data_IF_841192208287
#
_entry.id   IF_841192208287
#
_cell.length_a   1.000
_cell.length_b   1.000
_cell.length_c   1.000
_cell.angle_alpha   90.00
_cell.angle_beta   90.00
_cell.angle_gamma   90.00
#
_symmetry.space_group_name_H-M   'P 1'
#
loop_
_entity.id
_entity.type
_entity.pdbx_description
1 polymer ?
#
# COMPACT_ATOMS: atom_id res chain seq x y z
N UNK A 1 80.72 -33.32 24.59
CA UNK A 1 80.22 -32.19 23.96
C UNK A 1 78.63 -32.61 23.18
N UNK A 2 77.81 -32.32 23.88
CA UNK A 2 76.35 -31.70 22.80
C UNK A 2 75.36 -31.67 23.48
N UNK A 3 74.70 -30.27 24.01
CA UNK A 3 73.95 -30.13 24.73
C UNK A 3 72.97 -29.17 23.33
N UNK A 4 72.03 -30.09 23.31
CA UNK A 4 70.48 -29.69 23.36
C UNK A 4 69.47 -28.71 23.58
N UNK A 5 69.26 -27.37 22.89
CA UNK A 5 68.11 -26.42 23.61
C UNK A 5 66.91 -26.66 23.40
N UNK A 6 66.26 -26.27 24.40
CA UNK A 6 64.99 -26.64 24.99
C UNK A 6 63.97 -25.59 24.80
N UNK A 7 63.00 -25.32 23.27
CA UNK A 7 62.32 -24.59 22.69
C UNK A 7 60.95 -24.01 23.99
N UNK A 8 61.16 -23.31 24.99
CA UNK A 8 59.70 -22.61 25.54
C UNK A 8 58.95 -22.13 24.40
N UNK A 9 57.26 -22.49 24.56
CA UNK A 9 55.86 -22.00 23.42
C UNK A 9 55.43 -21.10 24.48
N UNK A 10 55.19 -19.28 23.72
CA UNK A 10 54.85 -18.48 24.26
C UNK A 10 53.36 -18.67 25.08
N UNK A 11 53.20 -18.59 26.44
CA UNK A 11 52.06 -18.74 26.92
C UNK A 11 50.76 -17.42 26.45
N UNK A 12 51.61 -16.56 26.34
CA UNK A 12 51.12 -15.43 26.47
C UNK A 12 49.92 -15.06 24.82
N UNK A 13 50.07 -16.23 24.08
CA UNK A 13 49.04 -16.02 22.83
C UNK A 13 47.95 -16.74 23.48
N UNK A 14 47.74 -18.09 24.32
CA UNK A 14 46.72 -18.46 25.16
C UNK A 14 45.51 -17.24 25.68
N UNK A 15 46.26 -16.43 26.31
CA UNK A 15 45.79 -15.67 27.09
C UNK A 15 44.95 -14.81 26.47
N UNK A 16 45.28 -14.34 24.92
CA UNK A 16 44.90 -13.49 24.37
C UNK A 16 43.35 -13.67 23.63
N UNK A 17 43.59 -14.87 23.43
CA UNK A 17 42.43 -15.55 22.45
C UNK A 17 41.52 -15.95 23.57
N UNK A 18 42.13 -16.11 25.17
CA UNK A 18 40.50 -15.93 25.85
C UNK A 18 39.68 -15.03 26.46
N UNK A 19 40.81 -13.96 26.23
CA UNK A 19 40.28 -12.46 26.04
C UNK A 19 39.45 -12.23 25.35
N UNK A 20 39.62 -12.25 23.95
CA UNK A 20 38.50 -12.45 22.53
C UNK A 20 37.23 -12.73 22.90
N UNK A 21 37.39 -14.04 23.05
CA UNK A 21 36.47 -14.95 23.34
C UNK A 21 35.54 -14.52 24.35
N UNK A 22 36.00 -14.14 25.75
CA UNK A 22 35.11 -13.55 26.09
C UNK A 22 34.23 -12.60 25.91
N UNK A 23 34.86 -11.22 25.22
CA UNK A 23 34.55 -10.19 25.19
C UNK A 23 33.49 -10.35 23.81
N UNK A 24 33.34 -11.32 23.06
CA UNK A 24 33.03 -11.95 21.61
C UNK A 24 31.75 -11.73 22.26
N UNK A 25 31.88 -12.80 23.46
CA UNK A 25 30.69 -13.90 24.26
C UNK A 25 29.75 -12.74 24.84
N UNK A 26 30.51 -11.43 25.63
CA UNK A 26 29.54 -10.41 25.98
C UNK A 26 28.77 -9.46 25.20
N UNK A 27 29.38 -9.21 24.13
CA UNK A 27 28.79 -8.40 22.89
C UNK A 27 27.82 -8.78 22.41
N UNK A 28 27.86 -10.41 22.08
CA UNK A 28 26.66 -11.13 21.82
C UNK A 28 25.20 -11.26 22.90
N UNK A 29 25.75 -11.38 23.91
CA UNK A 29 25.12 -11.47 25.13
C UNK A 29 24.07 -10.31 25.52
N UNK A 30 25.19 -8.76 25.45
CA UNK A 30 24.75 -7.90 25.35
C UNK A 30 23.50 -7.31 24.20
N UNK A 31 23.61 -7.82 22.75
CA UNK A 31 23.22 -7.79 21.61
C UNK A 31 21.84 -8.46 21.73
N UNK A 32 21.74 -9.69 22.00
CA UNK A 32 20.55 -10.56 22.60
C UNK A 32 19.62 -9.21 23.99
N UNK A 33 20.29 -9.17 24.62
CA UNK A 33 19.60 -8.74 26.35
C UNK A 33 19.02 -6.99 25.38
N UNK A 34 19.55 -6.40 24.80
CA UNK A 34 19.49 -5.44 24.84
C UNK A 34 19.52 -5.35 22.78
N UNK A 35 18.72 -5.86 22.01
CA UNK A 35 18.56 -5.15 20.77
C UNK A 35 18.31 -4.06 20.36
N UNK A 36 19.26 -3.11 19.56
CA UNK A 36 18.96 -1.97 19.23
C UNK A 36 17.62 -1.17 19.46
N UNK A 37 17.30 -0.66 20.04
CA UNK A 37 15.79 0.02 20.09
C UNK A 37 15.45 0.27 18.76
N UNK A 38 15.06 -0.57 17.97
CA UNK A 38 13.53 -0.53 16.76
C UNK A 38 12.58 0.52 17.93
N UNK A 39 12.21 1.30 17.52
CA UNK A 39 11.21 1.98 18.60
C UNK A 39 9.82 1.43 17.94
N UNK A 40 9.67 0.49 18.14
CA UNK A 40 8.55 -0.16 18.35
C UNK A 40 7.14 0.55 19.43
N UNK A 41 7.02 1.65 18.64
CA UNK A 41 5.21 2.35 19.99
C UNK A 41 4.54 2.18 18.79
N UNK A 42 3.28 1.36 19.37
CA UNK A 42 1.79 0.91 19.51
C UNK A 42 1.41 2.59 18.89
N UNK A 43 0.56 2.63 18.45
CA UNK A 43 -0.32 3.77 17.62
C UNK A 43 -0.50 4.30 18.92
N UNK A 44 -0.45 3.77 19.89
CA UNK A 44 -0.88 4.46 21.50
C UNK A 44 0.12 5.36 22.37
N UNK A 45 1.47 4.85 22.04
CA UNK A 45 2.74 5.10 22.83
C UNK A 45 3.75 5.67 22.38
N UNK A 46 3.02 7.22 22.03
CA UNK A 46 3.56 8.69 21.62
C UNK A 46 2.92 9.66 22.06
N UNK A 47 3.02 10.43 22.98
CA UNK A 47 2.87 11.34 23.59
C UNK A 47 2.55 12.24 22.25
N UNK A 48 1.39 13.11 21.60
CA UNK A 48 1.07 13.67 20.82
C UNK A 48 0.69 13.16 19.27
N UNK A 49 0.33 12.22 19.23
CA UNK A 49 -0.85 11.24 17.72
C UNK A 49 -1.65 12.91 17.60
N UNK A 50 -1.87 12.12 15.79
CA UNK A 50 -3.20 12.84 15.76
C UNK A 50 -4.04 11.95 16.00
N UNK A 51 -5.53 12.48 16.18
CA UNK A 51 -6.82 11.72 16.28
C UNK A 51 -7.27 10.62 15.56
N UNK A 52 -7.33 9.89 15.94
CA UNK A 52 -7.84 8.62 14.57
C UNK A 52 -9.31 8.88 14.92
N UNK A 53 -9.38 9.09 13.46
CA UNK A 53 -11.41 9.70 13.25
C UNK A 53 -11.69 8.57 12.37
N UNK A 54 -12.91 8.70 12.42
CA UNK A 54 -13.72 7.89 11.52
C UNK A 54 -14.23 8.14 10.65
N UNK A 55 -14.02 7.23 9.21
CA UNK A 55 -13.70 7.11 7.90
C UNK A 55 -15.56 7.49 7.53
N UNK A 56 -15.91 8.46 6.63
CA UNK A 56 -16.85 8.54 6.02
C UNK A 56 -17.26 7.40 4.80
N UNK A 57 -17.91 7.91 3.55
CA UNK A 57 -18.45 6.91 2.68
C UNK A 57 -17.63 6.97 1.63
N UNK A 58 -16.74 7.98 1.64
CA UNK A 58 -15.81 8.13 0.45
C UNK A 58 -14.09 8.02 1.12
N UNK A 59 -14.16 7.53 2.76
CA UNK A 59 -13.16 7.23 3.22
C UNK A 59 -12.09 8.80 3.47
N UNK A 60 -12.69 9.70 3.04
CA UNK A 60 -11.99 10.80 3.72
C UNK A 60 -11.67 11.57 2.44
N UNK A 61 -11.74 11.09 1.24
CA UNK A 61 -11.72 11.57 -0.32
C UNK A 61 -12.70 12.54 -0.48
N UNK A 62 -12.88 13.46 -1.29
CA UNK A 62 -14.01 13.91 -1.99
C UNK A 62 -14.81 13.60 -2.80
N UNK A 63 -14.54 12.11 -3.21
CA UNK A 63 -15.06 10.78 -4.10
C UNK A 63 -13.94 9.91 -3.99
N UNK A 64 -14.34 8.73 -4.32
CA UNK A 64 -14.25 7.62 -5.10
C UNK A 64 -14.51 7.49 -6.37
N UNK A 65 -14.21 7.14 -7.18
CA UNK A 65 -13.95 7.07 -8.82
C UNK A 65 -13.38 5.94 -9.12
N UNK A 66 -13.99 4.83 -9.86
CA UNK A 66 -13.65 3.55 -10.55
C UNK A 66 -13.25 3.62 -12.17
N UNK A 67 -12.54 2.83 -12.66
CA UNK A 67 -12.22 2.92 -14.06
C UNK A 67 -12.87 1.55 -14.47
N UNK A 68 -13.98 1.75 -15.02
CA UNK A 68 -14.85 0.31 -14.82
C UNK A 68 -15.61 0.72 -17.05
N UNK A 69 -15.85 -0.33 -17.38
CA UNK A 69 -16.70 -0.58 -18.65
C UNK A 69 -18.02 -0.63 -18.12
N UNK A 70 -18.90 0.27 -18.82
CA UNK A 70 -20.22 -0.36 -18.20
C UNK A 70 -20.75 -1.80 -18.55
N UNK A 71 -20.67 -2.75 -19.35
CA UNK A 71 -20.50 -4.01 -19.70
C UNK A 71 -19.41 -4.88 -18.84
N UNK A 72 -18.59 -4.13 -17.68
CA UNK A 72 -17.67 -5.33 -17.06
C UNK A 72 -18.57 -6.04 -16.61
N UNK A 73 -18.12 -7.10 -15.94
CA UNK A 73 -18.56 -8.48 -15.39
C UNK A 73 -18.30 -8.12 -14.17
N UNK A 74 -17.32 -7.61 -13.63
CA UNK A 74 -16.54 -7.42 -12.02
C UNK A 74 -17.50 -6.38 -11.16
N UNK A 75 -18.36 -5.42 -12.29
CA UNK A 75 -18.91 -4.51 -11.73
C UNK A 75 -20.12 -4.36 -10.72
N UNK A 76 -20.56 -5.42 -10.96
CA UNK A 76 -21.46 -6.15 -9.74
C UNK A 76 -21.31 -6.51 -8.51
N UNK A 77 -20.11 -7.30 -8.57
CA UNK A 77 -19.36 -7.87 -7.60
C UNK A 77 -18.59 -6.01 -6.37
N UNK A 78 -18.15 -5.69 -7.17
CA UNK A 78 -17.53 -4.24 -6.84
C UNK A 78 -18.69 -3.88 -6.28
N UNK A 79 -19.75 -3.40 -6.60
CA UNK A 79 -20.78 -2.38 -6.15
C UNK A 79 -21.87 -3.10 -4.96
N UNK A 80 -21.84 -4.99 -4.92
CA UNK A 80 -22.35 -5.83 -3.92
C UNK A 80 -21.32 -5.35 -2.53
N UNK A 81 -19.89 -5.48 -3.19
CA UNK A 81 -19.08 -5.26 -1.75
C UNK A 81 -18.63 -3.59 -1.06
N UNK A 82 -19.43 -2.60 -2.24
CA UNK A 82 -19.32 -1.58 -1.61
C UNK A 82 -20.28 -1.05 -0.58
N UNK A 83 -21.96 -1.44 -0.91
CA UNK A 83 -22.87 -1.78 -0.14
C UNK A 83 -22.77 -2.15 0.84
N UNK A 84 -22.34 -3.37 1.36
CA UNK A 84 -22.18 -3.69 2.07
C UNK A 84 -21.66 -3.69 3.14
N UNK A 85 -20.14 -2.20 3.03
CA UNK A 85 -19.37 -1.48 3.43
C UNK A 85 -19.30 -0.47 3.66
N UNK A 86 -20.76 -0.02 2.81
CA UNK A 86 -21.25 1.62 3.01
C UNK A 86 -20.53 2.50 2.13
N UNK A 87 -19.80 2.45 1.45
CA UNK A 87 -18.94 3.02 0.55
C UNK A 87 -19.06 3.36 -0.95
N UNK A 88 -19.40 4.69 -0.91
CA UNK A 88 -19.58 5.35 -1.99
C UNK A 88 -18.92 5.33 -3.43
N UNK A 89 -18.97 4.91 -3.96
CA UNK A 89 -18.61 4.55 -5.86
C UNK A 89 -19.17 5.09 -7.08
N UNK A 90 -18.71 6.17 -7.70
CA UNK A 90 -18.68 7.39 -8.92
C UNK A 90 -18.01 6.54 -9.76
N UNK A 91 -19.02 5.87 -10.54
CA UNK A 91 -18.38 5.39 -11.90
C UNK A 91 -18.37 6.08 -13.20
N UNK A 92 -17.94 6.58 -13.84
CA UNK A 92 -17.78 7.44 -14.80
C UNK A 92 -18.10 6.34 -16.27
N UNK A 93 -19.17 7.20 -16.99
CA UNK A 93 -19.37 6.22 -18.51
C UNK A 93 -17.93 6.43 -18.96
N UNK A 94 -17.34 5.37 -20.03
CA UNK A 94 -16.17 5.43 -20.48
C UNK A 94 -16.60 5.51 -21.73
N UNK A 95 -15.85 6.45 -22.42
CA UNK A 95 -16.34 6.62 -24.22
C UNK A 95 -15.65 5.57 -24.98
N UNK A 96 -15.96 5.41 -25.82
CA UNK A 96 -16.06 4.28 -27.43
C UNK A 96 -14.44 4.99 -27.92
N UNK A 97 -13.57 4.36 -27.63
CA UNK A 97 -12.32 4.53 -28.20
C UNK A 97 -12.27 4.18 -29.78
N UNK A 98 -11.72 4.92 -30.83
CA UNK A 98 -10.97 4.87 -31.72
C UNK A 98 -9.82 4.99 -31.98
N UNK A 99 -9.36 4.10 -32.91
CA UNK A 99 -7.45 4.49 -33.83
C UNK A 99 -7.42 5.93 -33.41
N UNK A 100 -8.28 7.13 -33.72
CA UNK A 100 -7.55 8.23 -33.57
C UNK A 100 -6.96 8.40 -32.39
N UNK A 101 -7.82 7.90 -31.18
CA UNK A 101 -7.54 7.88 -29.91
C UNK A 101 -6.23 7.52 -29.32
N UNK A 102 -5.37 6.46 -29.97
CA UNK A 102 -4.70 5.56 -29.52
C UNK A 102 -2.87 6.16 -29.74
N UNK A 103 -3.33 7.59 -30.66
CA UNK A 103 -2.36 8.14 -31.16
C UNK A 103 -1.40 7.95 -31.88
N UNK A 104 0.34 7.60 -31.98
CA UNK A 104 0.61 7.09 -33.02
C UNK A 104 1.01 5.48 -33.38
N UNK A 105 0.76 4.79 -34.11
CA UNK A 105 1.69 3.48 -34.76
C UNK A 105 2.60 2.98 -34.23
N UNK A 106 3.25 3.85 -33.39
CA UNK A 106 4.74 3.45 -33.35
C UNK A 106 4.88 3.33 -31.82
N UNK A 107 3.75 2.78 -31.08
CA UNK A 107 3.68 2.85 -30.11
C UNK A 107 4.36 1.42 -28.75
N UNK A 108 4.90 1.33 -27.87
CA UNK A 108 5.47 0.49 -27.44
C UNK A 108 4.65 -0.15 -26.64
N UNK A 109 3.44 0.54 -26.43
CA UNK A 109 2.05 0.07 -25.22
C UNK A 109 0.94 -1.00 -26.24
N UNK A 110 0.73 -1.89 -25.59
CA UNK A 110 -0.36 -2.63 -26.34
C UNK A 110 -1.74 -2.18 -26.49
N UNK A 111 -3.09 -2.81 -27.31
CA UNK A 111 -3.90 -1.93 -27.21
C UNK A 111 -4.78 -2.05 -26.16
N UNK A 112 -4.62 -3.25 -25.33
CA UNK A 112 -5.05 -3.24 -24.06
C UNK A 112 -4.56 -2.54 -22.47
N UNK A 113 -3.38 -2.61 -22.99
CA UNK A 113 -2.47 -1.42 -22.14
C UNK A 113 -3.11 0.67 -22.32
N UNK A 114 -3.50 0.41 -23.68
CA UNK A 114 -3.45 2.11 -24.22
C UNK A 114 -5.04 1.86 -23.70
N UNK A 115 -6.14 1.05 -23.62
CA UNK A 115 -7.52 1.61 -23.15
C UNK A 115 -7.71 1.52 -21.90
N UNK A 116 -6.86 1.16 -20.62
CA UNK A 116 -6.67 1.00 -19.54
C UNK A 116 -6.37 2.74 -19.34
N UNK A 117 -5.20 2.78 -20.20
CA UNK A 117 -4.52 4.33 -20.10
C UNK A 117 -5.26 5.64 -20.59
N UNK A 118 -6.20 5.38 -21.35
CA UNK A 118 -6.93 6.28 -21.98
C UNK A 118 -8.41 6.50 -20.77
N UNK A 119 -8.85 4.76 -20.42
CA UNK A 119 -9.59 5.08 -19.13
C UNK A 119 -9.40 5.83 -18.01
N UNK A 120 -8.16 6.28 -17.22
CA UNK A 120 -7.45 6.44 -16.08
C UNK A 120 -7.51 7.87 -16.89
N UNK A 121 -6.82 8.67 -17.31
CA UNK A 121 -7.15 9.72 -18.10
C UNK A 121 -8.48 10.25 -18.40
N UNK A 122 -9.08 9.45 -18.96
CA UNK A 122 -10.62 10.20 -19.01
C UNK A 122 -11.21 10.82 -17.76
N UNK A 123 -10.83 9.47 -16.68
CA UNK A 123 -11.68 9.69 -15.26
C UNK A 123 -10.89 10.85 -14.62
N UNK A 124 -9.40 11.00 -14.82
CA UNK A 124 -8.78 11.61 -13.87
C UNK A 124 -8.94 13.01 -14.57
N UNK A 125 -9.48 13.62 -15.79
CA UNK A 125 -10.54 14.82 -15.86
C UNK A 125 -11.58 15.29 -15.67
N UNK A 126 -12.62 14.38 -15.69
CA UNK A 126 -13.75 14.18 -14.86
C UNK A 126 -13.62 14.39 -13.30
N UNK A 127 -12.65 14.17 -12.50
CA UNK A 127 -12.37 14.41 -11.48
C UNK A 127 -11.57 15.92 -11.25
N UNK A 128 -10.91 15.94 -12.10
CA UNK A 128 -10.21 17.60 -12.00
C UNK A 128 -11.76 18.63 -12.42
N UNK A 129 -12.78 18.23 -13.43
CA UNK A 129 -13.70 19.36 -13.86
C UNK A 129 -14.93 19.56 -12.51
N UNK A 130 -14.80 17.97 -11.73
CA UNK A 130 -15.99 18.17 -10.62
C UNK A 130 -15.73 19.72 -9.33
N UNK A 131 -14.57 19.81 -9.37
CA UNK A 131 -14.05 20.41 -8.89
C UNK A 131 -13.87 20.10 -7.15
N UNK A 132 -13.64 18.96 -6.61
CA UNK A 132 -13.02 17.86 -5.63
C UNK A 132 -11.39 18.55 -5.25
N UNK A 133 -11.06 18.49 -4.23
CA UNK A 133 -9.68 18.18 -4.03
C UNK A 133 -8.64 16.98 -4.02
N UNK A 134 -9.50 16.08 -3.75
CA UNK A 134 -8.71 15.03 -3.78
C UNK A 134 -9.70 13.83 -4.31
N UNK A 135 -9.27 12.44 -4.60
CA UNK A 135 -9.93 11.31 -4.99
C UNK A 135 -9.40 10.37 -4.77
N UNK A 136 -10.11 9.43 -4.41
CA UNK A 136 -9.63 7.68 -4.72
C UNK A 136 -9.74 7.00 -5.64
N UNK A 137 -8.94 6.83 -7.10
CA UNK A 137 -9.49 5.94 -7.89
C UNK A 137 -9.10 4.68 -7.78
N UNK A 138 -10.02 4.34 -8.11
CA UNK A 138 -9.62 2.08 -7.76
C UNK A 138 -10.22 1.61 -8.95
N UNK A 139 -9.23 0.55 -9.80
CA UNK A 139 -9.79 -0.09 -11.00
C UNK A 139 -10.85 -1.09 -10.46
N UNK A 140 -12.07 -1.99 -11.72
CA UNK A 140 -13.12 -2.32 -11.41
C UNK A 140 -12.76 -4.22 -11.14
N UNK A 141 -11.23 -4.21 -10.74
CA UNK A 141 -11.23 -5.74 -9.98
C UNK A 141 -10.69 -5.62 -8.86
N UNK A 142 -10.60 -4.44 -8.21
CA UNK A 142 -9.94 -4.91 -6.59
C UNK A 142 -11.34 -5.48 -5.72
N UNK A 143 -10.49 -5.94 -4.80
CA UNK A 143 -11.29 -6.02 -3.52
C UNK A 143 -10.47 -5.59 -2.11
N UNK A 144 -11.53 -5.64 -1.05
CA UNK A 144 -10.99 -5.19 0.19
C UNK A 144 -11.47 -5.23 1.11
N UNK A 145 -10.90 -5.48 2.34
CA UNK A 145 -10.95 -5.80 3.68
C UNK A 145 -12.48 -5.51 4.06
N UNK A 146 -13.48 -6.32 4.85
CA UNK A 146 -14.48 -5.51 5.35
C UNK A 146 -14.44 -4.89 6.13
N UNK A 147 -13.37 -4.46 6.88
CA UNK A 147 -13.24 -3.69 7.56
C UNK A 147 -12.26 -2.58 7.32
N UNK A 148 -12.25 -2.25 6.13
CA UNK A 148 -12.09 -1.21 5.52
C UNK A 148 -12.36 0.01 5.81
N UNK A 149 -13.33 0.42 5.71
CA UNK A 149 -13.89 1.70 6.23
C UNK A 149 -13.85 1.91 7.78
N UNK A 150 -14.37 1.22 8.42
CA UNK A 150 -14.54 0.72 10.17
C UNK A 150 -12.80 1.03 10.59
N UNK A 151 -11.94 0.43 10.31
CA UNK A 151 -10.56 0.26 10.81
C UNK A 151 -9.64 0.91 10.28
N UNK A 152 -9.23 -0.03 8.69
CA UNK A 152 -7.93 0.32 8.05
C UNK A 152 -7.88 1.93 7.42
N UNK A 153 -8.99 2.41 6.85
CA UNK A 153 -9.13 3.53 6.74
C UNK A 153 -8.69 4.55 7.56
N UNK A 154 -9.20 4.18 8.67
CA UNK A 154 -8.85 5.27 10.02
C UNK A 154 -7.61 5.13 10.59
N UNK A 155 -7.56 4.19 10.16
CA UNK A 155 -5.64 3.93 11.06
C UNK A 155 -4.34 4.57 9.53
N UNK A 156 -4.62 4.20 8.60
CA UNK A 156 -4.36 4.79 7.38
C UNK A 156 -4.07 6.54 7.51
N UNK A 157 -4.95 7.46 7.72
CA UNK A 157 -5.45 8.46 7.93
C UNK A 157 -4.64 9.10 8.63
N UNK A 158 -4.73 8.82 10.30
CA UNK A 158 -4.07 8.96 11.33
C UNK A 158 -2.43 9.14 10.67
N UNK A 159 -2.10 8.02 10.54
CA UNK A 159 -0.63 7.39 9.93
C UNK A 159 -0.41 8.56 9.34
N UNK A 160 -1.14 9.24 8.17
CA UNK A 160 -0.38 10.05 7.02
C UNK A 160 -0.06 11.58 7.21
N UNK A 161 -1.36 11.55 8.50
CA UNK A 161 -0.91 12.90 8.74
C UNK A 161 -0.15 13.02 9.93
N UNK A 162 0.49 12.26 10.88
CA UNK A 162 1.25 11.93 11.80
C UNK A 162 2.74 11.91 11.10
N UNK A 163 2.95 11.30 9.54
CA UNK A 163 4.54 11.26 8.79
C UNK A 163 4.35 12.34 8.05
N UNK A 164 2.83 13.45 7.89
CA UNK A 164 3.13 14.14 6.74
C UNK A 164 3.93 15.85 8.31
N UNK A 165 3.30 16.03 9.20
CA UNK A 165 3.67 16.69 10.28
C UNK A 165 5.08 16.82 10.47
N UNK A 166 5.65 15.45 10.45
CA UNK A 166 6.99 15.33 10.62
C UNK A 166 8.03 16.25 10.12
N UNK A 167 7.43 16.60 8.94
CA UNK A 167 8.53 17.00 7.44
C UNK A 167 8.20 19.08 7.65
N UNK A 168 7.55 19.18 8.89
CA UNK A 168 7.61 20.86 9.17
C UNK A 168 8.33 21.49 10.22
N UNK A 169 8.95 20.16 10.70
CA UNK A 169 10.17 20.50 11.69
C UNK A 169 11.71 20.61 10.98
N UNK A 170 11.46 20.75 10.09
CA UNK A 170 13.19 21.13 9.05
C UNK A 170 13.76 22.81 9.34
N UNK A 171 13.69 23.00 10.74
CA UNK A 171 14.40 23.55 11.88
C UNK A 171 14.37 23.06 12.87
N UNK A 172 15.48 22.17 13.37
CA UNK A 172 15.71 21.67 14.89
C UNK A 172 16.14 22.57 15.88
N UNK A 173 14.90 22.94 16.39
CA UNK A 173 15.23 24.10 17.50
C UNK A 173 14.06 22.75 18.30
N UNK A 174 14.81 22.80 19.54
CA UNK A 174 14.31 21.91 20.60
C UNK A 174 13.48 22.22 21.56
N UNK A 175 11.97 22.78 21.10
CA UNK A 175 12.00 23.18 21.62
C UNK A 175 10.28 23.49 21.22
N UNK A 176 9.70 22.22 21.20
CA UNK A 176 8.22 22.24 20.96
C UNK A 176 7.15 23.42 22.18
N UNK A 177 6.68 24.09 20.69
CA UNK A 177 5.85 25.52 21.70
C UNK A 177 4.47 24.52 22.23
N UNK A 178 3.80 24.89 22.53
CA UNK A 178 2.36 24.53 22.93
C UNK A 178 1.63 25.22 21.83
N UNK A 179 1.92 25.93 20.87
CA UNK A 179 1.46 26.79 20.01
C UNK A 179 1.88 25.87 18.46
N UNK A 180 2.75 24.90 18.72
CA UNK A 180 2.86 24.19 17.30
C UNK A 180 1.94 22.71 17.08
N UNK A 181 1.24 22.36 18.40
CA UNK A 181 0.00 21.12 18.38
C UNK A 181 -1.03 21.71 17.90
N UNK A 182 -1.42 23.16 17.56
CA UNK A 182 -2.39 23.30 16.79
C UNK A 182 -2.52 23.43 15.57
N UNK A 183 -1.81 22.65 14.24
CA UNK A 183 -1.42 22.60 13.43
C UNK A 183 -2.53 21.12 13.18
N UNK A 184 -3.14 20.31 13.93
CA UNK A 184 -3.91 19.63 13.41
C UNK A 184 -5.22 19.47 14.72
N UNK A 185 -5.82 20.67 14.85
CA UNK A 185 -6.71 20.84 15.53
C UNK A 185 -8.11 19.79 15.37
N UNK A 186 -9.24 19.17 15.69
CA UNK A 186 -9.74 18.26 15.48
C UNK A 186 -10.56 18.46 14.04
N UNK A 187 -10.82 19.53 13.82
CA UNK A 187 -11.23 20.34 12.78
C UNK A 187 -10.27 20.28 11.34
N UNK A 188 -9.41 20.65 11.67
CA UNK A 188 -8.45 20.40 11.00
C UNK A 188 -8.08 19.01 10.07
N UNK A 189 -7.72 17.86 10.99
CA UNK A 189 -7.96 16.72 10.94
C UNK A 189 -9.15 15.69 10.18
N UNK A 190 -10.50 16.49 10.37
CA UNK A 190 -11.48 15.90 10.05
C UNK A 190 -11.47 16.35 8.57
N UNK A 191 -10.91 17.90 8.56
CA UNK A 191 -11.41 18.13 7.29
C UNK A 191 -10.36 17.65 6.27
N UNK A 192 -8.78 17.51 6.24
CA UNK A 192 -7.76 16.42 5.71
C UNK A 192 -7.41 15.62 6.31
N UNK A 193 -8.66 14.19 6.09
CA UNK A 193 -8.32 12.62 6.68
C UNK A 193 -6.44 12.70 6.45
N UNK A 194 -5.93 12.31 5.26
CA UNK A 194 -5.42 12.12 4.52
C UNK A 194 -3.72 13.08 4.68
N UNK A 195 -3.94 14.28 5.17
CA UNK A 195 -2.87 15.48 5.22
C UNK A 195 -3.46 16.12 4.80
N UNK A 196 -3.15 17.48 4.36
CA UNK A 196 -3.34 18.55 3.39
C UNK A 196 -2.63 18.25 2.43
N UNK A 197 -3.98 18.79 0.96
CA UNK A 197 -3.32 18.42 -0.26
C UNK A 197 -1.58 18.91 -0.79
N UNK A 198 -1.31 19.90 -0.08
CA UNK A 198 -0.13 20.85 -0.69
C UNK A 198 0.57 19.87 -0.05
N UNK A 199 0.59 19.11 0.70
CA UNK A 199 1.99 17.91 1.68
C UNK A 199 2.09 16.57 0.61
N UNK A 200 1.37 16.09 0.02
CA UNK A 200 1.59 14.54 -0.87
C UNK A 200 0.60 14.98 -2.54
N UNK A 201 1.33 14.47 -3.37
CA UNK A 201 0.73 14.07 -4.27
C UNK A 201 0.16 13.30 -4.96
N UNK A 202 0.44 12.25 -4.16
CA UNK A 202 -0.13 10.13 -4.74
C UNK A 202 -0.16 9.25 -3.60
N UNK A 203 -1.04 9.10 -3.33
CA UNK A 203 -1.20 7.70 -2.35
C UNK A 203 -1.44 6.42 -2.84
N UNK A 204 -0.50 5.40 -2.99
CA UNK A 204 -0.71 4.22 -3.55
C UNK A 204 -1.46 3.31 -2.02
N UNK A 205 -2.60 2.79 -2.41
CA UNK A 205 -3.63 2.10 -1.12
C UNK A 205 -3.65 1.06 -1.96
N UNK A 206 -3.94 0.80 -3.30
CA UNK A 206 -3.38 -0.87 -3.76
C UNK A 206 -2.62 -0.70 -4.92
N UNK A 207 -1.58 -1.78 -5.01
CA UNK A 207 -0.58 -1.74 -5.37
C UNK A 207 -0.24 -3.26 -5.87
N UNK A 208 1.18 -3.94 -6.41
CA UNK A 208 1.44 -5.20 -6.68
C UNK A 208 2.37 -4.92 -5.21
N UNK A 209 2.75 -4.03 -5.39
CA UNK A 209 4.27 -3.39 -4.76
C UNK A 209 4.49 -2.29 -4.94
N UNK A 210 5.37 -2.13 -3.73
CA UNK A 210 6.06 -0.79 -3.64
C UNK A 210 8.13 -1.44 -2.94
N UNK A 211 8.20 -1.88 -4.15
CA UNK A 211 10.23 -2.60 -4.29
C UNK A 211 11.23 -1.50 -3.82
N UNK A 212 11.89 -1.93 -2.82
CA UNK A 212 12.89 -1.08 -2.36
C UNK A 212 14.06 -1.42 -2.58
N UNK A 213 13.79 -2.23 -4.38
CA UNK A 213 15.36 -2.72 -5.00
C UNK A 213 14.71 -2.77 -6.18
N UNK A 214 14.06 -1.86 -6.71
CA UNK A 214 13.40 -1.89 -7.93
C UNK A 214 13.03 -3.64 -8.73
N UNK A 215 12.58 -4.19 -9.69
CA UNK A 215 12.53 -5.53 -10.33
C UNK A 215 13.34 -6.16 -10.86
N UNK A 216 14.78 -5.18 -10.94
CA UNK A 216 15.98 -6.11 -11.77
C UNK A 216 16.89 -7.18 -10.79
N UNK A 217 16.71 -7.00 -9.59
CA UNK A 217 16.67 -8.37 -8.24
C UNK A 217 15.27 -9.20 -8.27
N UNK A 218 15.94 -10.46 -7.81
CA UNK A 218 14.99 -11.33 -7.38
C UNK A 218 14.50 -10.84 -5.31
N UNK A 219 13.36 -11.48 -5.52
CA UNK A 219 12.98 -11.29 -4.03
C UNK A 219 13.29 -12.13 -3.22
N UNK A 220 14.50 -12.29 -3.46
CA UNK A 220 15.30 -13.62 -2.08
C UNK A 220 15.62 -12.37 -0.67
N UNK A 221 15.97 -12.99 0.54
CA UNK A 221 16.35 -12.68 1.49
C UNK A 221 17.52 -12.09 1.12
N UNK A 222 17.77 -10.84 2.37
CA UNK A 222 18.92 -9.85 2.50
C UNK A 222 19.08 -8.65 1.23
N UNK A 223 18.29 -8.16 0.35
CA UNK A 223 18.26 -7.61 -0.58
C UNK A 223 18.02 -5.95 0.01
N UNK A 224 16.80 -6.06 1.08
CA UNK A 224 16.68 -4.93 1.80
C UNK A 224 16.68 -5.52 3.18
N UNK A 225 16.93 -4.43 3.83
CA UNK A 225 17.64 -4.65 5.68
C UNK A 225 16.61 -3.54 6.00
N UNK A 226 16.27 -3.51 7.36
CA UNK A 226 15.94 -2.35 8.59
C UNK A 226 16.69 -0.71 8.26
N UNK A 227 17.83 -1.05 8.09
CA UNK A 227 18.38 0.55 7.60
C UNK A 227 17.58 1.40 6.25
N UNK A 228 17.27 0.21 5.66
CA UNK A 228 16.72 0.84 4.51
C UNK A 228 15.45 1.64 4.21
N UNK A 229 14.50 0.83 5.02
CA UNK A 229 13.60 1.35 6.10
C UNK A 229 13.79 2.87 6.53
N UNK A 230 14.72 2.94 7.49
CA UNK A 230 15.43 4.15 8.28
C UNK A 230 15.32 5.15 7.19
N UNK A 231 16.17 4.95 6.09
CA UNK A 231 16.49 5.76 5.27
C UNK A 231 15.39 6.29 4.88
N UNK A 232 14.16 6.53 4.85
CA UNK A 232 12.95 6.47 4.19
C UNK A 232 12.10 6.78 5.39
N UNK A 233 11.55 8.42 4.93
CA UNK A 233 10.55 8.90 5.89
C UNK A 233 9.55 7.71 6.03
N UNK A 234 8.87 7.46 6.83
CA UNK A 234 8.16 6.19 7.43
C UNK A 234 7.31 6.61 8.70
N UNK A 235 6.06 5.82 8.92
CA UNK A 235 5.56 5.06 10.16
C UNK A 235 4.89 3.95 9.41
N UNK A 236 5.25 3.01 11.08
CA UNK A 236 4.78 2.06 11.36
C UNK A 236 3.60 1.97 12.14
N UNK A 237 2.71 0.97 12.41
CA UNK A 237 1.48 1.16 13.36
C UNK A 237 1.16 -0.24 13.04
N UNK A 238 0.06 -0.77 14.49
CA UNK A 238 -0.42 -1.73 14.80
C UNK A 238 -1.83 -2.02 13.61
N UNK A 239 -1.80 -2.75 13.33
CA UNK A 239 -3.25 -3.19 12.29
C UNK A 239 -3.84 -4.35 12.40
N UNK A 240 -4.28 -5.22 13.15
CA UNK A 240 -5.16 -6.35 13.49
C UNK A 240 -6.07 -6.52 12.20
N UNK A 241 -6.14 -6.22 11.07
CA UNK A 241 -7.01 -6.81 10.44
C UNK A 241 -6.20 -7.57 9.31
N UNK A 242 -4.97 -7.38 9.36
CA UNK A 242 -3.70 -7.81 8.29
C UNK A 242 -3.84 -9.47 8.38
N UNK A 243 -4.15 -10.20 7.66
CA UNK A 243 -3.69 -11.29 7.69
C UNK A 243 -2.42 -12.09 8.32
N UNK A 244 -2.44 -13.24 8.88
CA UNK A 244 -0.75 -13.60 9.30
C UNK A 244 0.36 -13.65 8.47
N UNK A 245 1.91 -13.27 8.34
CA UNK A 245 2.72 -13.50 7.24
C UNK A 245 2.51 -14.59 6.54
N UNK A 246 2.47 -15.74 6.82
CA UNK A 246 2.03 -16.91 6.00
C UNK A 246 1.10 -16.78 4.80
N UNK A 247 -0.17 -16.06 5.39
CA UNK A 247 -1.23 -15.89 4.31
C UNK A 247 -0.74 -14.39 3.75
N UNK A 248 0.31 -13.19 3.79
CA UNK A 248 0.61 -12.58 3.10
C UNK A 248 1.12 -13.05 1.93
N UNK A 249 0.68 -11.83 0.83
CA UNK A 249 1.09 -12.12 -0.66
C UNK A 249 3.04 -12.42 -0.39
N UNK A 250 3.67 -13.43 -1.09
CA UNK A 250 4.77 -14.09 -0.88
C UNK A 250 5.80 -12.96 -1.06
N UNK A 251 5.71 -11.97 -1.29
CA UNK A 251 6.75 -10.60 -2.10
C UNK A 251 6.95 -9.82 -1.06
N UNK A 252 4.75 -9.54 -0.88
CA UNK A 252 4.89 -8.42 0.56
C UNK A 252 5.59 -8.99 2.07
N UNK A 253 5.03 -10.41 1.96
CA UNK A 253 5.95 -11.30 3.69
C UNK A 253 7.58 -11.00 3.79
N UNK A 254 8.13 -11.38 2.99
CA UNK A 254 9.66 -11.11 2.19
C UNK A 254 10.20 -9.77 2.62
N UNK A 255 9.06 -8.83 2.01
CA UNK A 255 9.43 -7.79 1.83
C UNK A 255 9.75 -6.56 3.08
N UNK A 256 7.97 -6.98 4.05
CA UNK A 256 8.40 -6.71 5.58
C UNK A 256 9.38 -7.41 6.62
N UNK A 257 9.38 -8.69 6.22
CA UNK A 257 10.69 -9.59 6.75
C UNK A 257 11.72 -9.06 6.79
N UNK A 258 12.19 -8.42 5.70
CA UNK A 258 13.80 -8.17 5.50
C UNK A 258 13.66 -6.94 6.36
N UNK A 259 12.91 -5.74 5.87
CA UNK A 259 12.70 -4.38 6.53
C UNK A 259 12.62 -5.04 8.21
N UNK A 260 12.51 -5.72 8.94
CA UNK A 260 12.38 -5.98 10.35
C UNK A 260 10.80 -5.43 10.34
N UNK A 261 9.49 -5.09 9.54
CA UNK A 261 8.31 -5.24 10.43
C UNK A 261 7.89 -6.12 10.94
N UNK A 262 7.61 -5.88 12.20
CA UNK A 262 6.22 -6.67 12.65
C UNK A 262 5.16 -7.05 12.11
N UNK A 263 4.73 -8.49 12.53
CA UNK A 263 3.27 -8.97 11.80
C UNK A 263 2.12 -8.16 12.55
N UNK A 264 0.88 -8.18 11.82
CA UNK A 264 0.17 -7.37 11.91
C UNK A 264 0.34 -5.55 11.69
N UNK A 265 1.71 -5.47 11.24
CA UNK A 265 1.98 -4.05 11.35
C UNK A 265 2.07 -3.49 9.69
N UNK A 266 1.07 -2.45 9.64
CA UNK A 266 1.00 -1.64 8.38
C UNK A 266 2.37 -0.36 8.69
N UNK A 267 2.72 -0.24 7.21
CA UNK A 267 3.95 0.96 6.94
C UNK A 267 2.98 2.19 6.23
N UNK A 268 3.20 3.16 6.37
CA UNK A 268 3.45 4.40 5.43
C UNK A 268 4.43 4.67 5.31
N UNK A 269 5.10 4.68 3.94
CA UNK A 269 5.71 5.52 3.60
C UNK A 269 5.97 6.27 2.29
N UNK A 270 7.45 7.08 2.25
CA UNK A 270 7.36 7.66 0.91
C UNK A 270 7.80 6.34 -0.48
N UNK A 271 7.22 6.72 -1.52
CA UNK A 271 7.55 5.25 -2.51
C UNK A 271 8.28 5.56 -3.19
N UNK A 272 9.24 4.52 -2.98
CA UNK A 272 10.44 3.93 -3.81
C UNK A 272 9.88 3.20 -5.07
N UNK A 273 9.40 2.40 -5.49
CA UNK A 273 9.53 1.82 -6.86
C UNK A 273 7.85 1.39 -6.98
N UNK A 274 6.76 1.89 -6.84
CA UNK A 274 5.19 1.18 -6.59
C UNK A 274 5.02 1.15 -8.33
N UNK A 275 4.40 -0.11 -7.88
CA UNK A 275 4.19 -0.63 -9.27
C UNK A 275 2.50 -1.49 -9.17
N UNK A 276 1.68 -1.48 -9.96
CA UNK A 276 0.20 -1.41 -10.34
C UNK A 276 -0.79 -0.17 -10.13
N UNK A 277 -1.41 -0.16 -10.43
CA UNK A 277 -2.43 1.06 -9.79
C UNK A 277 -4.03 0.45 -9.45
N UNK A 278 -3.98 -0.48 -8.92
CA UNK A 278 -5.51 -0.88 -8.04
C UNK A 278 -6.28 -0.12 -7.31
N UNK A 279 -5.40 0.71 -6.47
CA UNK A 279 -6.03 1.76 -5.95
C UNK A 279 -4.99 2.70 -5.86
N UNK A 280 -4.99 4.03 -6.40
CA UNK A 280 -4.37 5.01 -5.74
C UNK A 280 -5.27 6.66 -5.52
N UNK A 281 -4.73 6.82 -4.81
CA UNK A 281 -5.58 8.89 -4.31
C UNK A 281 -4.47 9.40 -5.16
N UNK A 282 -5.21 10.83 -5.17
CA UNK A 282 -4.47 12.06 -6.17
C UNK A 282 -4.98 13.31 -5.09
N UNK A 283 -4.79 14.26 -5.49
CA UNK A 283 -5.22 15.74 -5.22
C UNK A 283 -5.12 16.15 -6.73
N UNK A 284 -6.21 17.64 -7.06
CA UNK A 284 -6.25 17.72 -7.80
C UNK A 284 -5.28 18.51 -8.68
N UNK A 285 -4.14 18.79 -8.32
CA UNK A 285 -2.77 19.52 -8.49
C UNK A 285 -2.39 18.38 -9.61
N UNK A 286 -2.16 17.18 -8.84
CA UNK A 286 -1.27 16.07 -9.46
C UNK A 286 -2.02 15.38 -10.40
N UNK A 287 -3.78 15.35 -10.16
CA UNK A 287 -4.14 14.80 -11.30
C UNK A 287 -4.13 15.72 -12.35
N UNK A 288 -3.82 17.27 -12.51
CA UNK A 288 -3.88 17.80 -13.70
C UNK A 288 -2.03 17.62 -14.45
N UNK A 289 -1.31 17.29 -13.13
CA UNK A 289 0.00 17.09 -13.84
C UNK A 289 0.11 15.54 -14.32
N UNK A 290 -0.66 14.47 -14.27
CA UNK A 290 -0.30 13.26 -14.85
C UNK A 290 -1.36 13.58 -16.16
N UNK A 291 -2.24 14.11 -15.63
CA UNK A 291 -2.90 14.39 -17.33
C UNK A 291 -2.31 15.41 -18.35
N UNK A 292 -1.61 16.06 -18.41
CA UNK A 292 -1.26 17.32 -18.86
C UNK A 292 0.46 17.01 -19.54
N UNK A 293 1.49 16.44 -18.33
CA UNK A 293 2.33 16.42 -18.35
C UNK A 293 2.86 15.24 -18.17
N UNK A 294 2.46 14.47 -17.07
CA UNK A 294 3.31 13.19 -16.34
C UNK A 294 3.21 11.55 -16.99
N UNK A 295 1.69 11.55 -17.23
CA UNK A 295 1.37 10.32 -17.82
C UNK A 295 0.42 10.49 -19.30
N UNK A 296 0.63 12.01 -19.79
CA UNK A 296 0.13 12.75 -21.49
C UNK A 296 0.53 11.09 -22.36
N UNK A 297 0.09 10.43 -22.98
CA UNK A 297 -0.26 9.58 -24.03
C UNK A 297 0.99 10.03 -24.94
N UNK A 298 0.84 11.87 -25.65
CA UNK A 298 1.82 12.18 -26.05
C UNK A 298 3.12 12.62 -25.95
N UNK A 299 3.53 12.78 -24.21
CA UNK A 299 4.79 12.90 -24.08
C UNK A 299 5.16 11.92 -23.18
N UNK A 300 4.41 10.52 -23.15
CA UNK A 300 5.67 9.16 -22.65
C UNK A 300 5.57 8.32 -23.88
N UNK A 301 6.60 7.55 -23.70
CA UNK A 301 7.01 6.62 -24.36
C UNK A 301 7.26 5.26 -23.53
N UNK A 302 6.71 5.12 -22.35
CA UNK A 302 6.00 3.83 -20.93
C UNK A 302 5.08 2.90 -22.14
N UNK A 303 5.17 1.60 -21.32
CA UNK A 303 4.57 0.56 -22.22
C UNK A 303 3.13 0.33 -21.30
N UNK A 304 3.10 1.27 -20.05
CA UNK A 304 1.85 0.85 -19.55
C UNK A 304 1.42 2.08 -18.34
N UNK A 305 0.43 2.32 -18.14
CA UNK A 305 -0.55 3.45 -17.09
C UNK A 305 0.24 3.22 -16.01
N UNK A 306 0.51 2.70 -15.36
CA UNK A 306 1.00 1.77 -14.36
C UNK A 306 2.35 2.37 -14.20
N UNK A 307 2.93 2.23 -14.77
CA UNK A 307 4.62 2.15 -15.17
C UNK A 307 4.91 3.91 -15.32
N UNK A 308 3.79 4.72 -16.36
CA UNK A 308 3.96 6.57 -16.20
C UNK A 308 3.91 6.61 -14.87
N UNK A 309 2.63 6.46 -13.71
CA UNK A 309 2.75 6.50 -12.56
C UNK A 309 4.21 5.97 -11.44
N UNK A 310 4.55 5.46 -11.68
CA UNK A 310 6.10 5.12 -10.98
C UNK A 310 6.71 5.81 -11.62
N UNK A 311 7.58 6.21 -12.43
CA UNK A 311 8.08 7.10 -13.13
C UNK A 311 7.66 8.26 -12.61
N UNK A 312 6.69 8.72 -12.72
CA UNK A 312 6.06 10.23 -11.86
C UNK A 312 6.06 10.09 -10.67
N UNK A 313 6.45 9.28 -9.70
CA UNK A 313 6.95 9.53 -8.49
C UNK A 313 7.75 9.19 -7.86
N UNK A 314 9.02 8.59 -9.09
CA UNK A 314 10.58 8.36 -8.27
C UNK A 314 10.94 9.43 -9.29
N UNK A 315 10.73 9.92 -10.83
CA UNK A 315 11.18 10.57 -11.09
C UNK A 315 10.77 12.10 -11.76
N UNK A 316 9.56 11.89 -11.78
CA UNK A 316 8.55 12.93 -12.08
C UNK A 316 7.79 14.10 -11.22
N UNK A 317 8.67 14.06 -9.73
CA UNK A 317 8.62 15.02 -9.13
C UNK A 317 7.48 14.78 -8.12
N UNK A 318 6.66 14.11 -8.01
CA UNK A 318 5.61 13.62 -7.31
C UNK A 318 5.85 13.09 -5.72
N UNK A 319 5.50 13.93 -5.10
CA UNK A 319 5.10 13.50 -3.66
C UNK A 319 4.04 12.02 -3.65
N UNK A 320 4.60 11.03 -3.89
CA UNK A 320 4.21 9.91 -3.96
C UNK A 320 4.56 8.82 -2.34
N UNK A 321 3.31 8.63 -1.53
CA UNK A 321 3.07 7.63 -0.60
C UNK A 321 2.80 6.47 -0.79
N UNK A 322 3.25 5.26 -0.11
CA UNK A 322 2.55 4.22 -0.21
C UNK A 322 1.89 3.84 0.84
N UNK A 323 0.97 2.55 1.05
CA UNK A 323 0.68 1.81 1.91
C UNK A 323 1.04 0.24 1.99
N UNK A 324 1.93 0.09 2.95
CA UNK A 324 2.34 -1.40 2.77
C UNK A 324 1.95 -2.41 4.08
N UNK A 325 1.59 -3.87 4.33
CA UNK A 325 0.62 -4.10 3.19
C UNK A 325 -0.33 -2.97 2.34
N UNK A 326 -0.68 -3.09 1.27
CA UNK A 326 -2.12 -2.32 0.90
C UNK A 326 -3.35 -2.49 1.35
N UNK A 327 -4.54 -1.65 1.33
CA UNK A 327 -5.73 -1.51 1.47
C UNK A 327 -6.58 -2.36 0.18
N UNK A 328 -6.23 -2.34 -0.84
CA UNK A 328 -7.24 -2.23 -2.32
C UNK A 328 -6.10 -3.81 -2.96
N UNK A 329 -6.59 -4.95 -2.92
CA UNK A 329 -5.73 -5.64 -4.02
C UNK A 329 -6.50 -6.17 -5.36
N UNK A 330 -6.02 -6.39 -6.50
CA UNK A 330 -6.86 -6.99 -7.52
C UNK A 330 -7.17 -8.40 -6.73
N UNK A 331 -8.45 -9.21 -7.59
CA UNK A 331 -9.14 -10.15 -7.80
C UNK A 331 -8.20 -10.92 -8.47
N UNK A 332 -8.16 -12.36 -7.52
CA UNK A 332 -7.98 -13.13 -8.47
C UNK A 332 -8.43 -13.27 -10.12
N UNK A 333 -8.26 -13.55 -10.95
CA UNK A 333 -9.01 -13.74 -12.21
C UNK A 333 -8.19 -13.77 -13.16
N UNK A 334 -9.20 -13.58 -14.30
CA UNK A 334 -8.21 -13.45 -16.00
C UNK A 334 -8.60 -11.69 -16.25
N UNK A 335 -7.24 -10.89 -16.69
CA UNK A 335 -6.72 -9.72 -17.24
C UNK A 335 -7.83 -9.55 -18.50
N UNK A 336 -8.92 -8.57 -18.85
CA UNK A 336 -9.56 -8.19 -19.58
C UNK A 336 -8.31 -7.32 -20.68
N UNK A 337 -7.01 -6.98 -20.35
CA UNK A 337 -5.97 -6.60 -20.97
C UNK A 337 -5.85 -7.31 -21.50
N UNK A 338 -5.10 -8.85 -20.85
CA UNK A 338 -4.32 -10.04 -21.49
C UNK A 338 -5.79 -10.28 -22.78
N UNK A 339 -6.81 -10.56 -21.98
CA UNK A 339 -7.86 -10.82 -23.36
C UNK A 339 -7.45 -10.32 -24.30
N UNK A 340 -7.59 -8.91 -24.64
CA UNK A 340 -7.78 -8.10 -25.56
C UNK A 340 -5.86 -7.86 -26.38
N UNK A 341 -5.22 -8.45 -25.73
CA UNK A 341 -3.88 -8.58 -26.48
C UNK A 341 -3.86 -9.90 -26.85
N UNK A 342 -4.61 -10.88 -26.59
CA UNK A 342 -4.90 -12.39 -26.97
C UNK A 342 -3.48 -12.58 -25.93
N UNK A 343 -3.12 -12.18 -24.49
CA UNK A 343 -1.89 -12.95 -23.85
C UNK A 343 -2.52 -13.95 -23.15
N UNK A 344 -1.77 -14.90 -22.98
CA UNK A 344 -1.99 -16.16 -21.94
C UNK A 344 -0.42 -15.83 -20.91
N UNK A 345 -0.22 -15.03 -21.00
CA UNK A 345 0.91 -14.55 -19.60
C UNK A 345 0.11 -14.55 -18.57
N UNK A 346 0.41 -15.22 -17.38
CA UNK A 346 0.61 -14.70 -16.36
C UNK A 346 1.68 -13.64 -15.76
N UNK A 347 1.13 -12.21 -14.47
CA UNK A 347 1.92 -11.57 -14.21
C UNK A 347 3.05 -12.54 -13.50
N UNK A 348 3.94 -12.10 -12.77
CA UNK A 348 5.18 -12.70 -12.32
C UNK A 348 4.68 -12.62 -10.66
N UNK A 349 3.77 -11.18 -10.27
CA UNK A 349 3.04 -11.22 -9.27
C UNK A 349 2.32 -12.57 -8.87
N UNK A 350 0.94 -12.30 -9.77
CA UNK A 350 -0.08 -13.48 -9.72
C UNK A 350 0.96 -14.60 -9.85
N UNK A 351 2.02 -15.01 -10.61
CA UNK A 351 2.13 -16.45 -10.82
C UNK A 351 3.37 -17.07 -9.09
N UNK A 352 3.20 -16.04 -8.34
CA UNK A 352 3.83 -15.70 -7.02
C UNK A 352 3.19 -16.67 -6.49
N UNK A 353 1.52 -15.51 -6.16
CA UNK A 353 0.62 -15.77 -5.21
C UNK A 353 -0.11 -17.25 -5.58
N UNK A 354 -0.50 -17.56 -6.60
CA UNK A 354 -0.83 -18.26 -7.37
C UNK A 354 -1.05 -20.13 -6.24
N UNK A 355 -0.53 -20.69 -5.69
CA UNK A 355 -0.66 -20.92 -4.73
C UNK A 355 -1.07 -20.98 -3.66
N UNK A 356 -0.96 -20.12 -3.24
CA UNK A 356 -1.71 -19.52 -2.08
C UNK A 356 -3.13 -18.95 -2.17
N UNK A 357 -3.12 -18.39 -3.06
CA UNK A 357 -4.60 -18.05 -3.41
C UNK A 357 -5.57 -19.10 -3.78
N UNK A 358 -5.25 -20.21 -4.50
CA UNK A 358 -5.57 -21.65 -4.47
C UNK A 358 -6.45 -22.07 -3.22
N UNK A 359 -5.17 -21.83 -2.34
CA UNK A 359 -5.48 -22.39 -0.99
C UNK A 359 -6.20 -21.82 0.05
N UNK A 360 -5.77 -20.46 0.23
CA UNK A 360 -5.94 -19.60 0.77
C UNK A 360 -8.35 -18.98 0.21
N UNK A 361 -8.74 -19.74 -0.76
CA UNK A 361 -9.50 -18.83 -1.18
C UNK A 361 -9.96 -17.57 -1.15
N UNK A 362 -8.87 -16.48 -1.25
CA UNK A 362 -8.83 -15.34 -0.31
C UNK A 362 -8.11 -14.43 -1.83
N UNK A 363 -7.95 -13.07 -2.29
CA UNK A 363 -7.39 -12.06 -2.28
C UNK A 363 -6.07 -12.06 -1.73
N UNK A 364 -4.96 -11.88 -2.31
CA UNK A 364 -3.55 -12.06 -1.72
C UNK A 364 -3.75 -10.14 -0.92
N UNK A 365 -3.06 -10.16 0.46
CA UNK A 365 -2.90 -9.38 1.30
C UNK A 365 -4.25 -9.35 1.75
N UNK A 366 -5.12 -9.69 1.45
CA UNK A 366 -6.79 -8.98 2.18
C UNK A 366 -6.86 -10.73 2.84
N UNK A 367 -7.70 -9.80 4.25
CA UNK A 367 -8.01 -11.02 5.25
C UNK A 367 -9.53 -11.52 4.90
N UNK A 368 -9.89 -10.76 5.22
CA UNK A 368 -11.67 -10.96 4.85
C UNK A 368 -12.21 -9.69 3.79
N UNK A 369 -12.12 -10.03 2.12
CA UNK A 369 -12.35 -9.96 0.90
C UNK A 369 -13.81 -10.40 0.86
N UNK A 370 -13.89 -9.94 -0.66
CA UNK A 370 -15.47 -10.28 -1.03
C UNK A 370 -15.31 -11.69 -1.90
N UNK A 371 -13.83 -11.62 -2.52
CA UNK A 371 -13.70 -12.35 -3.71
C UNK A 371 -14.74 -13.60 -3.68
N UNK A 372 -14.35 -14.33 -2.52
CA UNK A 372 -14.77 -15.66 -2.58
C UNK A 372 -16.38 -15.96 -2.69
N UNK A 373 -16.98 -14.72 -2.43
CA UNK A 373 -18.67 -14.97 -2.49
C UNK A 373 -19.34 -14.94 -0.92
N UNK A 374 -18.37 -15.12 0.01
CA UNK A 374 -19.50 -15.33 1.31
C UNK A 374 -20.06 -14.44 2.03
N UNK A 375 -20.07 -13.40 0.75
CA UNK A 375 -20.81 -11.73 1.49
C UNK A 375 -22.04 -11.10 0.37
N UNK A 376 -21.79 -12.42 -0.66
CA UNK A 376 -22.63 -12.57 -1.69
C UNK A 376 -24.37 -12.59 -1.75
N UNK A 377 -25.17 -11.49 -2.17
CA UNK A 377 -26.85 -11.57 -2.34
C UNK A 377 -27.68 -11.79 -3.52
N UNK A 378 -28.66 -12.11 -2.85
CA UNK A 378 -29.69 -11.64 -4.28
C UNK A 378 -29.79 -9.96 -4.42
N UNK A 379 -29.88 -9.72 -5.97
CA UNK A 379 -30.67 -8.32 -6.30
C UNK A 379 -31.66 -8.00 -6.01
N UNK A 380 -32.14 -6.93 -5.10
CA UNK A 380 -33.26 -6.65 -4.08
C UNK A 380 -33.43 -7.06 -3.01
N UNK A 381 -32.79 -8.28 -2.45
CA UNK A 381 -32.69 -8.36 -1.01
C UNK A 381 -32.33 -7.78 0.15
N UNK A 382 -33.56 -6.79 0.15
CA UNK A 382 -32.86 -5.35 1.03
C UNK A 382 -32.36 -5.91 2.85
N UNK A 383 -33.14 -7.14 2.63
CA UNK A 383 -33.10 -7.71 4.32
C UNK A 383 -31.38 -8.87 4.03
N UNK A 384 -31.18 -8.77 3.51
CA UNK A 384 -29.77 -9.52 3.79
C UNK A 384 -28.45 -8.37 3.39
N UNK A 385 -28.92 -7.58 2.63
CA UNK A 385 -27.88 -6.04 2.45
C UNK A 385 -28.11 -5.68 3.92
N UNK A 386 -29.29 -5.17 4.63
CA UNK A 386 -29.10 -4.37 6.18
C UNK A 386 -28.28 -5.61 6.91
N UNK A 387 -28.41 -6.63 7.07
CA UNK A 387 -28.16 -7.60 7.87
C UNK A 387 -26.24 -7.08 7.74
N UNK A 388 -26.01 -7.59 6.64
CA UNK A 388 -24.14 -7.28 6.15
C UNK A 388 -24.12 -5.94 6.00
N UNK A 389 -24.59 -4.88 6.43
CA UNK A 389 -24.48 -3.62 6.44
C UNK A 389 -23.84 -3.82 7.63
N UNK A 390 -24.75 -3.98 8.65
CA UNK A 390 -24.86 -4.05 9.69
C UNK A 390 -23.68 -4.66 10.33
N UNK A 391 -23.66 -6.09 10.14
CA UNK A 391 -23.00 -7.10 11.08
C UNK A 391 -21.40 -7.17 10.32
N UNK A 392 -21.14 -7.01 9.10
CA UNK A 392 -19.97 -6.96 8.05
C UNK A 392 -19.22 -6.14 8.42
N UNK A 393 -20.21 -5.12 7.33
CA UNK A 393 -19.46 -3.82 6.90
C UNK A 393 -18.86 -2.81 8.80
N UNK A 394 -20.21 -2.47 9.16
CA UNK A 394 -20.10 -1.53 9.94
C UNK A 394 -19.69 -2.00 11.67
N UNK A 395 -20.06 -3.32 11.83
CA UNK A 395 -19.22 -3.49 12.88
C UNK A 395 -17.94 -4.87 13.22
N UNK A 396 -17.67 -4.87 11.08
CA UNK A 396 -16.19 -5.26 11.02
C UNK A 396 -16.06 -6.89 11.11
N UNK A 397 -17.66 -7.40 11.65
CA UNK A 397 -17.84 -8.82 11.92
C UNK A 397 -17.24 -9.93 10.72
N UNK A 398 -16.52 -10.39 10.68
CA UNK A 398 -15.82 -11.48 9.33
C UNK A 398 -16.94 -12.67 9.58
N UNK A 399 -17.79 -13.54 8.92
CA UNK A 399 -18.61 -14.24 8.62
C UNK A 399 -17.37 -15.71 8.84
N UNK A 400 -16.42 -15.50 7.68
CA UNK A 400 -15.93 -16.74 7.42
C UNK A 400 -14.72 -17.40 8.37
N UNK A 401 -14.86 -18.38 8.97
CA UNK A 401 -14.26 -19.22 9.46
C UNK A 401 -13.05 -18.86 10.07
N UNK A 402 -12.56 -18.21 11.37
CA UNK A 402 -11.19 -18.24 11.70
C UNK A 402 -10.82 -16.53 11.43
N UNK A 403 -11.53 -15.72 11.43
CA UNK A 403 -10.89 -14.71 10.79
C UNK A 403 -11.54 -13.46 11.60
N UNK A 404 -12.22 -13.99 12.66
CA UNK A 404 -12.93 -13.02 13.59
C UNK A 404 -11.95 -12.31 14.13
N UNK A 405 -11.90 -10.94 14.35
CA UNK A 405 -10.81 -10.55 15.21
C UNK A 405 -10.87 -10.50 16.45
N UNK A 406 -10.28 -10.89 17.64
CA UNK A 406 -9.93 -10.98 18.74
C UNK A 406 -10.43 -9.70 19.66
N UNK A 407 -11.64 -9.92 20.24
CA UNK A 407 -12.74 -9.30 21.24
C UNK A 407 -11.85 -8.22 22.15
#
# INVERSE_FOLDING_TARGET
MTTTPIFRRPVRIRFRFLAIIAVAVVLVYRLWLFPPAQSWLPLTAREGRAPVLDANSTLGFGAIYVVSKADSPRRHGLLQAANVTDIDLTIPSQPKWTEKDFGSPERKSSRGSLLAWLGHLHLLRQFIDSGLESALILEDDVDWDIRLRSLQAPLVSAAMRTVLASRSGSSAKSSWSSDDIDYYSDDAAARYPYGDPSLWDLLYMGHCGDYFHGMDRGFEAGHVRPKDLAAVQHLSFNDTSLPDFDNLHPWTASLLTNLGVPVHTRLVHRSIFPLCTFAYAVTRHSARRLVEELASLERTDHAAYDVAILISCREGGLRCWSVNPELFHHQPGKSMIAGIDNSTHLPPVDAKAKDQVELRGETPNIDCGFWDGAFAFDDGDDKTLKYLQKEVGRKGRCLKPGRELPR
#
